data_IF_391332937028
#
_entry.id   IF_391332937028
#
_cell.length_a   1.000
_cell.length_b   1.000
_cell.length_c   1.000
_cell.angle_alpha   90.00
_cell.angle_beta   90.00
_cell.angle_gamma   90.00
#
_symmetry.space_group_name_H-M   'P 1'
#
loop_
_entity.id
_entity.type
_entity.pdbx_description
1 polymer ?
#
# COMPACT_ATOMS: atom_id res chain seq x y z
N UNK A 1 -18.66 18.07 -18.13
CA UNK A 1 -17.26 18.33 -18.54
C UNK A 1 -16.32 18.17 -17.34
N UNK A 2 -16.14 16.96 -16.88
CA UNK A 2 -15.25 16.73 -15.71
C UNK A 2 -13.93 16.12 -16.17
N UNK A 3 -12.84 16.46 -15.50
CA UNK A 3 -11.51 15.92 -15.89
C UNK A 3 -11.05 14.89 -14.86
N UNK A 4 -10.41 13.83 -15.29
CA UNK A 4 -9.92 12.79 -14.35
C UNK A 4 -8.40 12.90 -14.16
N UNK A 5 -7.94 12.73 -12.95
CA UNK A 5 -6.46 12.79 -12.69
C UNK A 5 -5.95 11.45 -12.16
N UNK A 6 -4.74 11.10 -12.51
CA UNK A 6 -4.16 9.81 -12.01
C UNK A 6 -3.45 10.05 -10.68
N UNK A 7 -3.67 9.18 -9.71
CA UNK A 7 -3.03 9.36 -8.38
C UNK A 7 -2.20 8.13 -8.01
N UNK A 8 -1.13 8.31 -7.27
CA UNK A 8 -0.29 7.15 -6.84
C UNK A 8 -1.04 6.31 -5.80
N UNK A 9 -1.22 5.05 -6.08
CA UNK A 9 -1.85 4.14 -5.08
C UNK A 9 -1.00 2.87 -4.91
N UNK A 10 -0.77 2.47 -3.68
CA UNK A 10 -0.02 1.20 -3.44
C UNK A 10 -0.84 0.29 -2.50
N UNK A 11 -0.98 -0.96 -2.85
CA UNK A 11 -1.66 -1.92 -1.92
C UNK A 11 -0.66 -2.98 -1.46
N UNK A 12 -0.48 -3.12 -0.18
CA UNK A 12 0.44 -4.19 0.35
C UNK A 12 -0.40 -5.34 0.89
N UNK A 13 0.02 -6.56 0.66
CA UNK A 13 -0.86 -7.73 0.96
C UNK A 13 -0.07 -8.87 1.62
N UNK A 14 -0.77 -9.89 2.05
CA UNK A 14 -0.15 -11.08 2.74
C UNK A 14 0.34 -10.65 4.13
N UNK A 15 -0.50 -9.97 4.85
CA UNK A 15 -0.24 -9.68 6.29
C UNK A 15 -1.04 -10.64 7.15
N UNK A 16 -0.45 -11.14 8.22
CA UNK A 16 -1.16 -12.15 9.05
C UNK A 16 -2.28 -11.48 9.86
N UNK A 17 -3.31 -12.21 10.18
CA UNK A 17 -4.41 -11.64 11.03
C UNK A 17 -3.86 -11.16 12.39
N UNK A 18 -2.70 -11.64 12.78
CA UNK A 18 -2.12 -11.24 14.09
C UNK A 18 -1.30 -9.95 13.98
N UNK A 19 -1.44 -9.19 12.90
CA UNK A 19 -0.67 -7.91 12.77
C UNK A 19 -1.34 -6.83 13.65
N UNK A 20 -0.62 -6.27 14.56
CA UNK A 20 -0.78 -4.82 14.86
C UNK A 20 0.21 -4.05 13.98
N UNK A 21 -0.26 -3.18 13.10
CA UNK A 21 0.70 -2.51 12.18
C UNK A 21 0.65 -0.98 12.37
N UNK A 22 1.12 -0.52 13.51
CA UNK A 22 1.58 0.88 13.62
C UNK A 22 3.02 0.97 13.14
N UNK A 23 3.86 0.05 13.56
CA UNK A 23 5.24 -0.04 13.00
C UNK A 23 5.18 -0.29 11.49
N UNK A 24 4.24 -1.09 11.05
CA UNK A 24 4.10 -1.36 9.58
C UNK A 24 3.74 -0.05 8.86
N UNK A 25 2.76 0.67 9.37
CA UNK A 25 2.39 1.98 8.74
C UNK A 25 3.58 2.96 8.78
N UNK A 26 4.27 3.05 9.90
CA UNK A 26 5.40 4.01 10.01
C UNK A 26 6.49 3.66 8.99
N UNK A 27 6.75 2.39 8.81
CA UNK A 27 7.77 1.96 7.78
C UNK A 27 7.37 2.47 6.40
N UNK A 28 6.12 2.36 6.03
CA UNK A 28 5.67 2.86 4.69
C UNK A 28 5.90 4.36 4.58
N UNK A 29 5.63 5.10 5.63
CA UNK A 29 5.85 6.58 5.61
C UNK A 29 7.33 6.89 5.37
N UNK A 30 8.21 6.14 5.98
CA UNK A 30 9.67 6.38 5.80
C UNK A 30 10.07 6.17 4.34
N UNK A 31 9.53 5.16 3.71
CA UNK A 31 9.85 4.89 2.28
C UNK A 31 9.32 6.03 1.39
N UNK A 32 8.13 6.51 1.66
CA UNK A 32 7.55 7.61 0.85
C UNK A 32 6.60 8.46 1.71
N UNK A 33 6.36 9.70 1.31
CA UNK A 33 5.43 10.57 2.08
C UNK A 33 4.03 9.95 2.09
N UNK A 34 3.35 10.02 3.20
CA UNK A 34 2.00 9.37 3.31
C UNK A 34 0.91 10.43 3.47
N UNK A 35 0.00 10.50 2.54
CA UNK A 35 -1.20 11.39 2.70
C UNK A 35 -2.23 10.69 3.60
N UNK A 36 -2.49 9.44 3.35
CA UNK A 36 -3.49 8.69 4.18
C UNK A 36 -3.20 7.19 4.13
N UNK A 37 -3.42 6.49 5.21
CA UNK A 37 -3.17 5.01 5.22
C UNK A 37 -4.25 4.29 6.05
N UNK A 38 -4.76 3.20 5.55
CA UNK A 38 -5.66 2.34 6.37
C UNK A 38 -5.17 0.88 6.33
N UNK A 39 -4.53 0.43 7.39
CA UNK A 39 -4.04 -0.97 7.44
C UNK A 39 -5.10 -1.89 8.06
N UNK A 40 -5.40 -2.99 7.42
CA UNK A 40 -6.24 -4.04 8.09
C UNK A 40 -5.38 -5.25 8.42
N UNK A 41 -5.38 -5.68 9.66
CA UNK A 41 -4.72 -6.97 10.01
C UNK A 41 -5.59 -8.17 9.62
N UNK A 42 -6.88 -8.10 9.90
CA UNK A 42 -7.73 -9.33 9.78
C UNK A 42 -7.75 -9.85 8.34
N UNK A 43 -8.04 -8.98 7.39
CA UNK A 43 -8.02 -9.39 5.97
C UNK A 43 -6.59 -9.64 5.48
N UNK A 44 -5.61 -9.10 6.16
CA UNK A 44 -4.19 -9.27 5.72
C UNK A 44 -3.90 -8.34 4.55
N UNK A 45 -4.55 -7.20 4.52
CA UNK A 45 -4.28 -6.20 3.44
C UNK A 45 -4.11 -4.80 4.04
N UNK A 46 -3.35 -3.96 3.40
CA UNK A 46 -3.27 -2.52 3.82
C UNK A 46 -3.23 -1.62 2.58
N UNK A 47 -4.01 -0.56 2.57
CA UNK A 47 -4.05 0.35 1.39
C UNK A 47 -3.51 1.73 1.77
N UNK A 48 -2.63 2.28 0.96
CA UNK A 48 -2.02 3.60 1.32
C UNK A 48 -1.82 4.46 0.07
N UNK A 49 -1.89 5.76 0.23
CA UNK A 49 -1.75 6.69 -0.94
C UNK A 49 -0.44 7.47 -0.85
N UNK A 50 0.22 7.67 -1.96
CA UNK A 50 1.50 8.44 -1.97
C UNK A 50 1.30 9.81 -2.61
N UNK A 51 2.21 10.72 -2.38
CA UNK A 51 2.04 12.12 -2.92
C UNK A 51 2.25 12.15 -4.44
N UNK A 52 3.25 11.46 -4.94
CA UNK A 52 3.58 11.56 -6.39
C UNK A 52 3.68 10.17 -7.05
N UNK A 53 3.46 10.11 -8.34
CA UNK A 53 3.48 8.78 -9.05
C UNK A 53 4.83 8.09 -8.88
N UNK A 54 5.92 8.84 -8.99
CA UNK A 54 7.26 8.20 -8.99
C UNK A 54 7.56 7.59 -7.61
N UNK A 55 7.23 8.28 -6.56
CA UNK A 55 7.47 7.73 -5.19
C UNK A 55 6.64 6.46 -4.99
N UNK A 56 5.43 6.44 -5.52
CA UNK A 56 4.58 5.22 -5.39
C UNK A 56 5.25 4.01 -6.06
N UNK A 57 5.73 4.19 -7.28
CA UNK A 57 6.35 3.03 -7.99
C UNK A 57 7.56 2.51 -7.22
N UNK A 58 8.38 3.40 -6.70
CA UNK A 58 9.57 2.97 -5.91
C UNK A 58 9.12 2.19 -4.67
N UNK A 59 8.07 2.65 -4.03
CA UNK A 59 7.59 1.95 -2.79
C UNK A 59 7.17 0.52 -3.14
N UNK A 60 6.49 0.34 -4.25
CA UNK A 60 6.04 -1.03 -4.64
C UNK A 60 7.24 -1.94 -4.92
N UNK A 61 8.24 -1.44 -5.60
CA UNK A 61 9.42 -2.29 -5.95
C UNK A 61 10.10 -2.80 -4.67
N UNK A 62 10.22 -1.96 -3.68
CA UNK A 62 10.88 -2.39 -2.41
C UNK A 62 9.97 -3.33 -1.60
N UNK A 63 8.70 -3.01 -1.50
CA UNK A 63 7.77 -3.83 -0.66
C UNK A 63 7.44 -5.16 -1.35
N UNK A 64 7.40 -5.17 -2.65
CA UNK A 64 6.99 -6.41 -3.39
C UNK A 64 8.06 -7.50 -3.25
N UNK A 65 7.64 -8.74 -3.09
CA UNK A 65 8.62 -9.87 -3.03
C UNK A 65 9.62 -9.65 -1.90
N UNK A 66 9.18 -9.07 -0.82
CA UNK A 66 10.13 -8.71 0.29
C UNK A 66 9.98 -9.72 1.44
N UNK A 67 11.07 -10.28 1.89
CA UNK A 67 10.98 -11.34 2.95
C UNK A 67 11.48 -10.80 4.28
N UNK A 68 10.71 -10.98 5.33
CA UNK A 68 11.18 -10.65 6.70
C UNK A 68 11.13 -11.91 7.55
N UNK A 69 11.76 -11.90 8.71
CA UNK A 69 11.84 -13.14 9.56
C UNK A 69 10.46 -13.80 9.72
N UNK A 70 10.28 -14.94 9.07
CA UNK A 70 9.07 -15.83 9.24
C UNK A 70 7.81 -15.23 8.58
N UNK A 71 7.94 -14.14 7.85
CA UNK A 71 6.74 -13.56 7.16
C UNK A 71 7.11 -13.05 5.76
N UNK A 72 6.16 -13.02 4.85
CA UNK A 72 6.45 -12.51 3.47
C UNK A 72 5.53 -11.34 3.15
N UNK A 73 6.07 -10.29 2.58
CA UNK A 73 5.22 -9.11 2.21
C UNK A 73 5.18 -8.96 0.69
N UNK A 74 4.00 -8.82 0.14
CA UNK A 74 3.87 -8.67 -1.34
C UNK A 74 3.28 -7.30 -1.67
N UNK A 75 3.57 -6.77 -2.84
CA UNK A 75 3.03 -5.43 -3.22
C UNK A 75 2.35 -5.52 -4.60
N UNK A 76 1.20 -4.89 -4.73
CA UNK A 76 0.49 -4.87 -6.04
C UNK A 76 -0.08 -3.47 -6.31
N UNK A 77 -0.41 -3.20 -7.55
CA UNK A 77 -1.00 -1.86 -7.89
C UNK A 77 -2.45 -2.02 -8.38
N UNK A 78 -3.40 -1.97 -7.46
CA UNK A 78 -4.82 -2.14 -7.84
C UNK A 78 -5.26 -1.02 -8.80
N UNK A 79 -6.23 -1.29 -9.63
CA UNK A 79 -6.76 -0.23 -10.54
C UNK A 79 -7.50 0.84 -9.73
N UNK A 80 -7.63 2.03 -10.28
CA UNK A 80 -8.39 3.10 -9.56
C UNK A 80 -9.82 2.63 -9.28
N UNK A 81 -10.39 1.89 -10.20
CA UNK A 81 -11.70 1.22 -9.93
C UNK A 81 -11.53 0.22 -8.79
N UNK A 82 -10.43 -0.50 -8.76
CA UNK A 82 -10.22 -1.49 -7.65
C UNK A 82 -10.01 -0.74 -6.33
N UNK A 83 -9.39 0.42 -6.37
CA UNK A 83 -9.22 1.22 -5.11
C UNK A 83 -10.59 1.60 -4.55
N UNK A 84 -11.50 2.02 -5.42
CA UNK A 84 -12.87 2.37 -4.94
C UNK A 84 -13.54 1.14 -4.30
N UNK A 85 -13.36 -0.02 -4.90
CA UNK A 85 -13.97 -1.26 -4.33
C UNK A 85 -13.46 -1.51 -2.91
N UNK A 86 -12.19 -1.27 -2.68
CA UNK A 86 -11.63 -1.45 -1.30
C UNK A 86 -12.30 -0.47 -0.33
N UNK A 87 -12.43 0.78 -0.74
CA UNK A 87 -13.07 1.80 0.13
C UNK A 87 -14.49 1.38 0.49
N UNK A 88 -15.17 0.74 -0.43
CA UNK A 88 -16.56 0.26 -0.15
C UNK A 88 -16.53 -1.19 0.35
N UNK A 89 -17.15 -1.43 1.48
CA UNK A 89 -17.16 -2.82 2.05
C UNK A 89 -18.29 -3.64 1.42
#
# INVERSE_FOLDING_TARGET
GAMAWGSSWLLLKNLTAQIDGPTLRTLCMQHGPLVSFHPYLNQGIALCKYTTREEANKAQMALNNCVLANTTIFAESPSENEVQSIMQH
#
